data_IF_561771593981
#
_entry.id   IF_561771593981
#
_cell.length_a   1.000
_cell.length_b   1.000
_cell.length_c   1.000
_cell.angle_alpha   90.00
_cell.angle_beta   90.00
_cell.angle_gamma   90.00
#
_symmetry.space_group_name_H-M   'P 1'
#
loop_
_entity.id
_entity.type
_entity.pdbx_description
1 polymer ?
#
# COMPACT_ATOMS: atom_id res chain seq x y z
N UNK A 1 -17.20 -2.34 24.43
CA UNK A 1 -17.35 -2.52 22.73
C UNK A 1 -16.09 -1.76 22.41
N UNK A 2 -16.15 -0.45 22.65
CA UNK A 2 -15.14 0.58 22.20
C UNK A 2 -13.31 0.04 22.15
N UNK A 3 -12.88 -0.58 23.33
CA UNK A 3 -11.84 -0.84 23.98
C UNK A 3 -11.25 -2.47 23.10
N UNK A 4 -12.44 -3.09 22.50
CA UNK A 4 -11.82 -4.19 21.57
C UNK A 4 -11.84 -3.41 20.35
N UNK A 5 -12.93 -2.68 19.99
CA UNK A 5 -12.72 -1.69 18.49
C UNK A 5 -11.12 -1.02 18.11
N UNK A 6 -11.07 -0.66 19.50
CA UNK A 6 -9.42 0.40 19.41
C UNK A 6 -8.81 -0.76 19.34
N UNK A 7 -8.75 -1.65 19.89
CA UNK A 7 -7.32 -2.50 20.11
C UNK A 7 -6.97 -3.54 18.82
N UNK A 8 -8.48 -4.05 18.44
CA UNK A 8 -8.47 -4.58 16.74
C UNK A 8 -7.63 -3.22 15.50
N UNK A 9 -8.44 -2.14 16.15
CA UNK A 9 -8.19 -0.58 15.26
C UNK A 9 -6.03 -0.75 15.02
N UNK A 10 -5.57 -0.33 16.26
CA UNK A 10 -4.36 -0.05 15.94
C UNK A 10 -3.64 -1.98 15.77
N UNK A 11 -4.14 -3.06 16.37
CA UNK A 11 -3.47 -4.60 15.87
C UNK A 11 -3.18 -3.96 14.54
N UNK A 12 -4.23 -3.94 13.49
CA UNK A 12 -4.41 -4.02 12.39
C UNK A 12 -3.75 -3.10 11.76
N UNK A 13 -3.45 -1.92 11.85
CA UNK A 13 -2.72 -0.44 11.63
C UNK A 13 -1.35 -1.20 11.73
N UNK A 14 -1.01 -1.72 12.93
CA UNK A 14 1.01 -2.28 13.32
C UNK A 14 1.16 -3.25 11.98
N UNK A 15 0.65 -4.39 12.45
CA UNK A 15 0.71 -5.15 11.45
C UNK A 15 0.48 -5.47 10.02
N UNK A 16 -0.71 -4.36 9.60
CA UNK A 16 -0.78 -4.74 8.01
C UNK A 16 0.48 -3.51 7.42
N UNK A 17 -0.07 -1.93 7.99
CA UNK A 17 0.77 -1.25 7.72
C UNK A 17 2.63 -1.14 7.26
N UNK A 18 3.06 -1.91 8.84
CA UNK A 18 4.57 -1.92 8.46
C UNK A 18 5.10 -2.48 7.14
N UNK A 19 4.49 -3.85 7.35
CA UNK A 19 4.87 -4.62 5.92
C UNK A 19 4.69 -3.83 4.56
N UNK A 20 3.72 -3.61 4.11
CA UNK A 20 2.96 -2.78 3.08
C UNK A 20 4.35 -1.20 2.78
N UNK A 21 4.77 -0.88 3.95
CA UNK A 21 5.32 0.42 3.94
C UNK A 21 6.87 -0.01 3.94
N UNK A 22 7.31 -0.71 3.91
CA UNK A 22 8.31 -1.46 3.85
C UNK A 22 8.28 -2.27 2.01
N UNK A 23 7.35 -3.49 1.64
CA UNK A 23 7.23 -3.68 0.46
C UNK A 23 7.24 -2.68 -0.49
N UNK A 24 6.50 -1.52 -0.68
CA UNK A 24 6.12 -0.01 -1.53
C UNK A 24 8.00 0.20 -1.89
N UNK A 25 8.27 0.33 -0.96
CA UNK A 25 9.46 1.19 -0.73
C UNK A 25 10.35 0.80 -0.89
N UNK A 26 10.66 -0.63 -1.56
CA UNK A 26 11.45 -1.47 -1.55
C UNK A 26 11.44 -2.04 -2.99
N UNK A 27 10.21 -2.67 -3.10
CA UNK A 27 10.28 -3.18 -4.62
C UNK A 27 10.90 -2.63 -6.18
N UNK A 28 10.80 -1.45 -6.32
CA UNK A 28 11.79 -0.50 -7.57
C UNK A 28 12.98 -0.96 -7.51
N UNK A 29 13.75 -1.09 -5.96
CA UNK A 29 14.73 -1.64 -5.85
C UNK A 29 15.39 -2.72 -6.54
N UNK A 30 14.11 -3.89 -6.36
CA UNK A 30 14.84 -4.97 -6.63
C UNK A 30 14.47 -5.43 -7.94
N UNK A 31 13.20 -4.41 -8.35
CA UNK A 31 12.89 -4.72 -9.80
C UNK A 31 13.69 -4.50 -10.93
N UNK A 32 14.65 -3.28 -10.62
CA UNK A 32 15.49 -3.15 -11.36
C UNK A 32 16.99 -4.20 -11.51
N UNK A 33 17.29 -4.38 -10.23
CA UNK A 33 18.85 -5.48 -10.25
C UNK A 33 17.72 -6.88 -11.12
N UNK A 34 16.40 -7.11 -10.68
CA UNK A 34 15.94 -8.29 -11.26
C UNK A 34 15.74 -8.07 -12.89
N UNK A 35 15.68 -7.17 -13.35
CA UNK A 35 16.22 -6.50 -15.06
C UNK A 35 17.53 -6.55 -15.24
N UNK A 36 18.46 -6.54 -14.53
CA UNK A 36 19.97 -6.53 -15.07
C UNK A 36 20.18 -8.21 -15.15
N UNK A 37 19.50 -9.23 -14.47
CA UNK A 37 20.11 -10.36 -14.37
C UNK A 37 19.51 -11.43 -13.09
N UNK A 38 19.66 -10.49 -11.91
CA UNK A 38 19.71 -10.76 -10.89
C UNK A 38 18.07 -11.51 -10.29
N UNK A 39 18.62 -13.15 -9.94
CA UNK A 39 17.76 -14.12 -10.10
C UNK A 39 16.92 -13.96 -8.67
N UNK A 40 18.27 -13.57 -7.57
CA UNK A 40 17.29 -13.54 -6.34
C UNK A 40 16.69 -12.04 -6.42
N UNK A 41 17.02 -11.46 -7.07
CA UNK A 41 16.42 -10.02 -7.21
C UNK A 41 14.80 -10.29 -7.42
N UNK A 42 15.04 -11.09 -8.58
CA UNK A 42 12.98 -11.48 -8.50
C UNK A 42 12.24 -12.10 -8.25
N UNK A 43 12.90 -13.21 -6.99
CA UNK A 43 12.18 -14.11 -6.09
C UNK A 43 12.25 -12.75 -5.03
N UNK A 44 13.02 -11.74 -4.69
CA UNK A 44 12.57 -10.60 -3.77
C UNK A 44 11.40 -9.46 -4.62
N UNK A 45 11.23 -9.04 -5.87
CA UNK A 45 10.64 -8.48 -6.47
C UNK A 45 8.53 -8.97 -6.47
N UNK A 46 9.13 -10.51 -6.79
CA UNK A 46 8.05 -11.09 -6.41
C UNK A 46 7.01 -11.35 -5.19
N UNK A 47 8.00 -11.06 -4.26
CA UNK A 47 7.39 -10.84 -2.52
C UNK A 47 7.11 -9.80 -2.11
N UNK A 48 7.38 -9.08 -2.97
CA UNK A 48 7.39 -7.41 -2.02
C UNK A 48 6.16 -7.48 -2.70
N UNK A 49 5.90 -7.53 -4.25
CA UNK A 49 4.51 -7.14 -4.96
C UNK A 49 3.40 -7.94 -4.42
N UNK A 50 3.68 -8.95 -3.85
CA UNK A 50 2.29 -10.25 -2.91
C UNK A 50 2.24 -9.15 -1.70
N UNK A 51 3.31 -8.92 -1.20
CA UNK A 51 2.94 -8.66 0.46
C UNK A 51 2.56 -6.93 -0.07
N UNK A 52 2.79 -5.94 -0.96
CA UNK A 52 2.24 -4.96 -1.19
C UNK A 52 0.46 -5.36 -1.54
N UNK A 53 0.54 -6.11 -2.11
CA UNK A 53 -0.98 -6.69 -2.78
C UNK A 53 -1.52 -7.23 -1.22
N UNK A 54 -1.56 -8.20 -0.64
CA UNK A 54 -2.08 -8.86 0.51
C UNK A 54 -1.87 -7.92 1.42
N UNK A 55 -0.99 -7.35 1.96
CA UNK A 55 -1.23 -6.72 3.11
C UNK A 55 -1.73 -5.04 2.88
N UNK A 56 -1.89 -5.15 1.82
CA UNK A 56 -2.12 -3.38 1.14
C UNK A 56 -4.10 -3.73 1.04
N UNK A 57 -4.51 -4.88 1.13
CA UNK A 57 -5.88 -5.08 1.04
C UNK A 57 -5.74 -5.18 2.22
N UNK A 58 -5.41 -6.22 3.27
CA UNK A 58 -5.60 -6.36 4.87
C UNK A 58 -5.72 -5.15 5.23
N UNK A 59 -4.92 -3.92 5.10
CA UNK A 59 -4.81 -2.80 5.63
C UNK A 59 -5.84 -1.96 5.67
N UNK A 60 -6.75 -2.42 4.67
CA UNK A 60 -8.33 -1.68 5.09
C UNK A 60 -9.08 -1.75 6.26
N UNK A 61 -8.71 -2.99 7.22
CA UNK A 61 -9.62 -2.89 8.74
C UNK A 61 -9.03 -2.33 9.52
N UNK A 62 -8.14 -1.31 9.55
CA UNK A 62 -7.10 -0.30 10.23
C UNK A 62 -8.79 1.01 10.10
N UNK A 63 -8.49 1.44 8.74
CA UNK A 63 -9.63 2.57 9.02
C UNK A 63 -11.11 2.62 9.00
N UNK A 64 -11.15 0.77 8.39
CA UNK A 64 -12.53 0.21 8.88
C UNK A 64 -13.03 0.16 10.21
N UNK A 65 -12.27 -0.17 10.96
CA UNK A 65 -12.30 -0.69 12.09
C UNK A 65 -12.27 1.39 13.00
N UNK A 66 -11.58 2.23 12.40
CA UNK A 66 -11.77 3.52 13.31
C UNK A 66 -12.70 3.58 12.55
N UNK A 67 -13.30 3.90 11.25
CA UNK A 67 -15.05 4.25 11.38
C UNK A 67 -16.15 3.44 12.76
N UNK A 68 -15.61 2.20 12.89
CA UNK A 68 -16.32 1.30 13.83
C UNK A 68 -16.16 2.23 15.09
N UNK A 69 -14.74 2.55 15.28
CA UNK A 69 -14.82 3.14 16.60
C UNK A 69 -15.39 4.74 16.54
N UNK A 70 -16.06 5.02 15.68
CA UNK A 70 -16.33 6.64 16.09
C UNK A 70 -17.86 6.54 15.97
N UNK A 71 -18.48 5.20 15.74
CA UNK A 71 -20.38 5.23 15.99
C UNK A 71 -20.05 4.66 17.57
N UNK A 72 -18.95 4.34 18.52
CA UNK A 72 -19.01 4.19 20.05
C UNK A 72 -19.41 4.86 20.59
N UNK A 73 -18.88 6.50 20.03
CA UNK A 73 -18.94 7.83 20.82
C UNK A 73 -19.25 8.96 19.89
N UNK A 74 -20.16 8.93 19.32
CA UNK A 74 -20.89 10.00 18.47
C UNK A 74 -20.34 11.46 18.87
N UNK A 75 -20.52 11.45 20.29
CA UNK A 75 -20.19 13.01 20.47
C UNK A 75 -19.20 13.61 20.58
N UNK A 76 -18.20 12.55 21.02
CA UNK A 76 -16.52 13.13 20.54
C UNK A 76 -16.23 12.78 19.10
N UNK A 77 -16.40 11.73 18.39
CA UNK A 77 -15.91 11.54 16.95
C UNK A 77 -16.42 12.38 16.23
N UNK A 78 -17.46 12.42 15.88
CA UNK A 78 -18.14 13.07 14.88
C UNK A 78 -17.92 14.25 14.76
N UNK A 79 -17.46 15.06 15.72
CA UNK A 79 -17.30 16.60 16.14
C UNK A 79 -15.32 16.71 16.37
N UNK A 80 -14.89 15.83 15.72
CA UNK A 80 -13.04 15.59 15.64
C UNK A 80 -13.31 16.00 14.27
N UNK A 81 -12.84 17.10 14.04
CA UNK A 81 -12.22 17.71 12.74
C UNK A 81 -10.75 16.79 12.12
N UNK A 82 -10.07 16.91 13.39
CA UNK A 82 -8.67 15.93 13.39
C UNK A 82 -8.96 14.33 12.82
N UNK A 83 -9.68 13.96 13.65
CA UNK A 83 -10.18 12.58 13.31
C UNK A 83 -10.75 12.13 11.91
N UNK A 84 -11.99 13.31 11.55
CA UNK A 84 -11.97 12.86 10.05
C UNK A 84 -10.91 13.05 8.81
N UNK A 85 -10.18 14.54 9.20
CA UNK A 85 -8.71 14.38 8.37
C UNK A 85 -8.01 13.54 8.23
N UNK A 86 -7.56 12.48 9.33
CA UNK A 86 -7.25 11.22 9.16
C UNK A 86 -7.69 10.16 8.54
N UNK A 87 -8.92 10.34 8.26
CA UNK A 87 -9.72 9.43 7.84
C UNK A 87 -9.71 9.61 6.18
N UNK A 88 -9.65 10.64 5.93
CA UNK A 88 -9.94 11.41 4.19
C UNK A 88 -8.13 10.97 4.07
N UNK A 89 -7.29 11.35 4.62
CA UNK A 89 -5.83 11.00 4.50
C UNK A 89 -5.33 9.57 4.30
N UNK A 90 -6.61 8.61 4.94
CA UNK A 90 -6.24 7.42 4.95
C UNK A 90 -6.93 7.10 3.28
N UNK A 91 -7.78 7.24 2.69
CA UNK A 91 -8.62 6.89 1.88
C UNK A 91 -7.60 7.64 0.55
N UNK A 92 -7.07 8.77 0.84
CA UNK A 92 -5.81 9.22 0.06
C UNK A 92 -4.67 8.10 -0.74
N UNK A 93 -4.30 7.77 0.66
CA UNK A 93 -3.30 6.88 0.81
C UNK A 93 -3.62 5.25 -0.22
N UNK A 94 -4.56 4.94 0.32
CA UNK A 94 -5.51 3.86 -0.47
C UNK A 94 -5.48 3.62 -2.12
N UNK A 95 -6.05 5.45 -2.48
CA UNK A 95 -6.50 5.82 -3.56
C UNK A 95 -5.28 5.71 -4.74
N UNK A 96 -3.59 5.89 -3.66
CA UNK A 96 -2.43 5.72 -4.16
C UNK A 96 -1.98 4.93 -4.41
N UNK A 97 -2.09 3.51 -3.12
CA UNK A 97 -1.83 2.20 -3.19
C UNK A 97 -2.38 1.39 -4.52
N UNK A 98 -3.95 1.60 -4.27
CA UNK A 98 -4.49 0.47 -5.53
C UNK A 98 -4.45 1.09 -7.14
N UNK A 99 -4.35 2.72 -7.58
CA UNK A 99 -4.50 2.86 -8.48
C UNK A 99 -3.42 3.77 -8.82
N UNK A 100 -2.01 3.83 -7.85
CA UNK A 100 -0.62 4.62 -8.66
C UNK A 100 0.27 2.99 -8.37
N UNK A 101 0.11 2.60 -6.79
CA UNK A 101 1.72 2.04 -6.64
C UNK A 101 1.41 0.40 -7.60
N UNK A 102 0.42 -0.14 -7.31
CA UNK A 102 -0.13 -1.46 -7.51
C UNK A 102 -0.42 -2.16 -9.34
N UNK A 103 -0.65 -1.09 -9.73
CA UNK A 103 -1.01 -0.82 -11.30
C UNK A 103 0.74 -1.06 -11.89
N UNK A 104 1.22 -0.56 -11.36
CA UNK A 104 2.71 0.47 -12.11
C UNK A 104 3.68 -1.06 -11.42
N UNK A 105 3.51 -1.26 -10.43
CA UNK A 105 4.20 -2.87 -10.03
C UNK A 105 4.05 -4.09 -10.29
N UNK A 106 2.64 -3.79 -11.08
CA UNK A 106 2.56 -5.39 -12.08
C UNK A 106 2.61 -4.98 -13.47
N UNK A 107 2.85 -4.02 -13.81
CA UNK A 107 3.39 -3.52 -15.28
C UNK A 107 5.40 -4.05 -15.20
N UNK A 108 5.67 -3.67 -13.98
CA UNK A 108 7.09 -4.38 -13.99
C UNK A 108 7.43 -5.68 -14.01
N UNK A 109 5.96 -6.21 -12.95
CA UNK A 109 6.11 -7.91 -12.75
C UNK A 109 5.86 -8.54 -13.80
N UNK A 110 4.94 -8.02 -14.96
CA UNK A 110 5.17 -8.35 -16.79
C UNK A 110 5.96 -8.28 -17.63
N UNK A 111 6.87 -7.32 -17.60
CA UNK A 111 7.89 -6.95 -18.20
C UNK A 111 9.18 -7.97 -17.59
N UNK A 112 9.01 -8.45 -16.58
CA UNK A 112 9.89 -9.58 -16.64
C UNK A 112 9.94 -10.63 -16.24
N UNK A 113 8.46 -10.88 -16.21
CA UNK A 113 8.17 -12.22 -16.41
C UNK A 113 7.80 -13.20 -15.32
N UNK A 114 7.62 -12.03 -14.69
CA UNK A 114 7.01 -12.71 -12.80
C UNK A 114 5.86 -12.85 -12.77
N UNK A 115 5.22 -12.54 -12.80
CA UNK A 115 3.59 -12.84 -13.00
C UNK A 115 2.99 -14.64 -12.61
N UNK A 116 2.28 -14.59 -12.02
CA UNK A 116 1.91 -15.99 -11.52
C UNK A 116 0.56 -16.12 -12.84
N UNK A 117 0.51 -17.50 -12.96
CA UNK A 117 0.13 -17.85 -14.66
C UNK A 117 -1.64 -17.65 -14.24
N UNK A 118 -2.06 -17.96 -13.07
CA UNK A 118 -3.33 -17.31 -12.50
C UNK A 118 -3.37 -16.21 -12.27
N UNK A 119 -2.73 -14.88 -12.08
CA UNK A 119 -2.43 -13.51 -11.64
C UNK A 119 -2.61 -12.74 -13.52
N UNK A 120 -1.94 -12.93 -14.15
CA UNK A 120 -2.45 -12.73 -15.92
C UNK A 120 -3.69 -12.55 -16.24
N UNK A 121 -4.51 -11.44 -15.98
CA UNK A 121 -5.59 -11.27 -16.77
C UNK A 121 -5.25 -10.90 -18.13
N UNK A 122 -6.47 -11.11 -18.48
CA UNK A 122 -6.19 -10.61 -20.52
C UNK A 122 -5.50 -9.48 -21.15
N UNK A 123 -5.70 -8.11 -19.70
CA UNK A 123 -4.85 -7.54 -19.40
C UNK A 123 -3.34 -7.17 -19.16
N UNK A 124 -2.69 -8.40 -18.93
CA UNK A 124 -1.41 -8.71 -18.25
C UNK A 124 -0.83 -8.95 -20.19
N UNK A 125 -1.82 -9.86 -20.92
CA UNK A 125 -0.94 -9.91 -22.31
C UNK A 125 -1.13 -9.26 -22.87
N UNK A 126 -1.84 -7.53 -22.59
CA UNK A 126 -1.77 -6.09 -23.02
C UNK A 126 -0.90 -5.22 -22.60
N UNK A 127 -0.12 -5.58 -21.30
CA UNK A 127 0.18 -4.75 -20.89
C UNK A 127 1.60 -4.34 -21.36
N UNK A 128 1.61 -2.47 -21.70
CA UNK A 128 2.43 -2.00 -22.01
C UNK A 128 3.83 -2.24 -21.48
N UNK A 129 5.11 -2.79 -22.68
CA UNK A 129 5.78 -3.30 -21.70
C UNK A 129 6.34 -1.81 -21.24
N UNK A 130 7.29 -1.80 -20.14
CA UNK A 130 7.93 -0.40 -19.46
C UNK A 130 8.98 -0.13 -20.00
N UNK A 131 8.13 1.14 -21.07
CA UNK A 131 9.36 1.88 -22.24
C UNK A 131 10.38 2.53 -21.68
N UNK A 132 10.27 2.51 -20.38
CA UNK A 132 11.18 3.77 -19.61
C UNK A 132 11.15 3.37 -17.72
N UNK A 133 12.07 2.35 -17.73
CA UNK A 133 12.50 1.81 -16.17
C UNK A 133 12.81 2.52 -15.28
N UNK A 134 13.66 3.87 -16.03
CA UNK A 134 14.03 4.92 -15.43
C UNK A 134 13.11 5.40 -14.65
N UNK A 135 11.85 6.07 -15.40
CA UNK A 135 10.62 6.94 -14.87
C UNK A 135 9.84 5.96 -13.88
N UNK A 136 9.45 4.69 -14.36
CA UNK A 136 8.53 4.21 -13.89
C UNK A 136 9.46 3.23 -12.01
N UNK A 137 11.02 3.36 -11.85
CA UNK A 137 11.51 3.49 -10.67
C UNK A 137 11.51 5.12 -9.80
N UNK A 138 11.58 6.12 -10.74
CA UNK A 138 11.51 7.07 -10.14
C UNK A 138 9.81 7.42 -9.48
N UNK A 139 8.95 7.02 -10.32
CA UNK A 139 7.65 7.09 -9.89
C UNK A 139 6.96 5.91 -8.63
N UNK A 140 7.74 4.73 -8.57
CA UNK A 140 7.01 4.23 -7.61
C UNK A 140 8.00 4.83 -6.82
N UNK A 141 8.90 5.23 -6.79
CA UNK A 141 9.63 5.85 -5.39
C UNK A 141 8.92 6.87 -4.89
N UNK A 142 8.30 7.83 -5.55
CA UNK A 142 7.75 9.08 -5.14
C UNK A 142 6.77 8.77 -4.51
N UNK A 143 5.62 7.68 -5.26
CA UNK A 143 4.52 7.59 -4.43
C UNK A 143 4.57 6.55 -3.21
N UNK A 144 5.77 5.71 -3.50
CA UNK A 144 6.10 5.23 -1.83
C UNK A 144 6.43 5.97 -1.07
N UNK A 145 6.99 7.03 -1.42
CA UNK A 145 7.39 8.30 0.01
C UNK A 145 6.48 8.82 0.30
N UNK A 146 5.66 9.32 -0.80
CA UNK A 146 3.86 10.11 -0.36
C UNK A 146 2.86 9.16 0.53
N UNK A 147 2.94 8.03 -0.21
CA UNK A 147 1.97 7.15 0.97
C UNK A 147 2.55 6.86 1.95
N UNK A 148 4.15 6.43 2.39
CA UNK A 148 4.44 6.19 3.48
C UNK A 148 4.37 7.58 4.73
N UNK A 149 4.49 8.38 3.96
CA UNK A 149 4.64 9.67 4.60
C UNK A 149 3.28 10.07 4.80
N UNK A 150 1.79 9.83 4.41
CA UNK A 150 0.48 10.17 4.71
C UNK A 150 0.28 9.45 6.23
N UNK A 151 0.71 8.28 6.16
CA UNK A 151 0.62 7.31 7.41
C UNK A 151 1.35 7.65 8.84
N UNK A 152 2.76 8.43 7.95
CA UNK A 152 3.24 8.93 9.62
C UNK A 152 2.97 10.12 9.72
N UNK A 153 1.41 11.25 8.90
CA UNK A 153 0.98 12.11 9.13
C UNK A 153 -0.20 11.50 9.99
N UNK A 154 -1.04 10.84 9.59
CA UNK A 154 -2.34 10.32 10.11
C UNK A 154 -1.94 9.27 11.12
N UNK A 155 -0.61 9.15 11.54
CA UNK A 155 -0.21 8.31 12.98
C UNK A 155 -0.27 9.61 13.73
N UNK A 156 0.40 10.67 13.55
CA UNK A 156 0.23 12.00 14.31
C UNK A 156 -0.89 12.91 14.55
N UNK A 157 -1.94 12.69 13.79
CA UNK A 157 -3.32 13.35 13.87
C UNK A 157 -4.07 12.26 15.03
N UNK A 158 -3.82 11.02 14.68
CA UNK A 158 -4.30 9.93 15.95
C UNK A 158 -3.85 10.08 17.46
N UNK A 159 -3.32 11.05 17.24
CA UNK A 159 -2.46 11.39 18.87
C UNK A 159 -3.07 13.30 19.24
N UNK A 160 -3.19 13.80 18.67
CA UNK A 160 -3.90 14.85 18.39
C UNK A 160 -5.44 15.43 18.83
#
# INVERSE_FOLDING_TARGET
MYTVLLILHVLTAVLFLGPVTVAVSSFQVHAVKAKEGDASAAGLTQLMHRITNTYGVLSLLAPLLGVAVMFTDPGVYWKNGVFHAALLLALIAWAILFFLILPRQKAMMGALGLLDADEAPESAKNAAPVANWNKAKGQLSMFGGIFSLLWAIILVLMFL
#
